data_IF_342400717931
#
_entry.id   IF_342400717931
#
_cell.length_a   1.000
_cell.length_b   1.000
_cell.length_c   1.000
_cell.angle_alpha   90.00
_cell.angle_beta   90.00
_cell.angle_gamma   90.00
#
_symmetry.space_group_name_H-M   'P 1'
#
loop_
_entity.id
_entity.type
_entity.pdbx_description
1 polymer ?
#
# COMPACT_ATOMS: atom_id res chain seq x y z
N UNK A 1 21.12 -31.99 -5.06
CA UNK A 1 21.91 -31.68 -3.59
C UNK A 1 21.29 -31.68 -2.49
N UNK A 2 20.61 -32.38 -1.94
CA UNK A 2 19.60 -31.91 -0.75
C UNK A 2 20.32 -31.82 0.36
N UNK A 3 20.42 -30.85 1.12
CA UNK A 3 20.40 -30.10 2.33
C UNK A 3 19.21 -30.02 3.22
N UNK A 4 19.44 -30.77 4.58
CA UNK A 4 18.73 -31.44 5.77
C UNK A 4 17.45 -32.19 5.45
N UNK A 5 17.75 -33.37 3.95
CA UNK A 5 16.34 -33.90 3.57
C UNK A 5 15.76 -33.12 2.56
N UNK A 6 15.68 -31.42 2.37
CA UNK A 6 15.35 -30.76 1.38
C UNK A 6 16.26 -30.21 0.38
N UNK A 7 15.37 -30.35 -0.93
CA UNK A 7 16.32 -29.82 -2.14
C UNK A 7 16.83 -28.48 -2.19
N UNK A 8 18.09 -28.56 -2.25
CA UNK A 8 18.62 -27.06 -2.14
C UNK A 8 17.47 -25.69 -3.13
N UNK A 9 17.29 -26.22 -4.32
CA UNK A 9 16.07 -25.31 -4.87
C UNK A 9 14.71 -24.80 -4.17
N UNK A 10 14.57 -25.57 -3.23
CA UNK A 10 13.51 -25.30 -2.24
C UNK A 10 13.89 -24.45 -1.38
N UNK A 11 14.93 -24.66 -1.11
CA UNK A 11 15.70 -23.62 0.15
C UNK A 11 15.69 -22.02 -0.62
N UNK A 12 16.47 -21.98 -1.67
CA UNK A 12 16.85 -21.15 -2.13
C UNK A 12 15.45 -20.23 -2.60
N UNK A 13 14.76 -20.63 -3.00
CA UNK A 13 13.07 -20.35 -3.24
C UNK A 13 12.21 -19.52 -2.13
N UNK A 14 12.53 -20.07 -1.05
CA UNK A 14 12.28 -19.54 0.14
C UNK A 14 12.77 -18.56 0.90
N UNK A 15 14.21 -18.78 0.83
CA UNK A 15 15.28 -17.45 0.96
C UNK A 15 14.67 -16.27 -0.07
N UNK A 16 14.47 -16.40 -1.43
CA UNK A 16 14.67 -15.47 -1.92
C UNK A 16 12.62 -14.47 -2.09
N UNK A 17 11.52 -15.48 -1.71
CA UNK A 17 10.41 -15.32 -0.96
C UNK A 17 10.48 -14.61 0.19
N UNK A 18 10.99 -14.87 1.19
CA UNK A 18 11.78 -13.98 2.33
C UNK A 18 12.19 -12.78 2.01
N UNK A 19 13.27 -12.88 1.38
CA UNK A 19 13.91 -11.64 1.17
C UNK A 19 12.84 -10.15 0.18
N UNK A 20 12.08 -11.21 -0.88
CA UNK A 20 10.75 -10.12 -1.80
C UNK A 20 10.10 -9.29 -0.21
N UNK A 21 9.71 -10.68 0.27
CA UNK A 21 8.69 -10.01 1.81
C UNK A 21 8.82 -9.16 2.55
N UNK A 22 10.33 -9.19 2.73
CA UNK A 22 10.89 -8.53 3.54
C UNK A 22 11.15 -6.51 2.74
N UNK A 23 11.64 -7.41 1.87
CA UNK A 23 11.98 -5.63 1.32
C UNK A 23 10.45 -5.26 0.86
N UNK A 24 9.27 -5.94 0.03
CA UNK A 24 7.94 -5.29 0.22
C UNK A 24 7.85 -4.16 1.80
N UNK A 25 7.97 -5.28 2.83
CA UNK A 25 7.49 -4.30 4.20
C UNK A 25 8.77 -3.22 4.74
N UNK A 26 9.83 -3.73 4.12
CA UNK A 26 10.98 -1.89 4.17
C UNK A 26 10.44 -1.25 3.03
N UNK A 27 9.85 -1.42 2.07
CA UNK A 27 9.65 0.36 1.20
C UNK A 27 8.10 0.75 1.56
N UNK A 28 7.15 -0.26 2.60
CA UNK A 28 5.71 0.30 2.94
C UNK A 28 6.15 1.11 4.09
N UNK A 29 7.19 0.83 5.42
CA UNK A 29 7.61 0.98 6.39
C UNK A 29 8.27 2.69 6.03
N UNK A 30 8.98 2.12 4.88
CA UNK A 30 9.86 3.29 4.26
C UNK A 30 8.96 4.58 3.78
N UNK A 31 8.06 4.43 3.17
CA UNK A 31 6.79 5.45 2.49
C UNK A 31 5.59 6.16 3.70
N UNK A 32 5.08 5.26 5.11
CA UNK A 32 5.15 5.78 6.20
C UNK A 32 6.42 6.86 6.51
N UNK A 33 7.48 6.39 7.02
CA UNK A 33 8.40 7.14 7.66
C UNK A 33 8.80 8.56 6.63
N UNK A 34 8.80 8.82 5.37
CA UNK A 34 8.58 9.69 4.98
C UNK A 34 7.69 10.55 4.50
N UNK A 35 5.95 9.91 4.62
CA UNK A 35 5.37 11.05 4.83
C UNK A 35 5.19 11.75 6.46
N UNK A 36 5.55 10.80 7.41
CA UNK A 36 5.63 11.41 8.72
C UNK A 36 6.42 12.40 8.85
N UNK A 37 7.90 11.64 8.21
CA UNK A 37 9.06 12.71 8.33
C UNK A 37 9.11 14.04 7.85
N UNK A 38 8.38 14.10 6.72
CA UNK A 38 7.64 15.67 5.75
C UNK A 38 6.37 16.23 6.16
N UNK A 39 5.56 15.18 6.99
CA UNK A 39 4.06 16.50 7.44
C UNK A 39 4.33 16.30 9.24
N UNK A 40 4.64 15.66 9.54
CA UNK A 40 4.71 15.19 11.27
C UNK A 40 3.17 14.80 11.47
N UNK A 41 3.03 14.11 10.06
CA UNK A 41 1.50 13.43 10.83
C UNK A 41 1.11 12.29 10.55
N UNK A 42 0.46 11.76 11.26
CA UNK A 42 0.53 9.57 11.08
C UNK A 42 -0.88 9.84 10.45
N UNK A 43 -0.31 8.82 8.99
CA UNK A 43 -1.30 8.70 8.19
C UNK A 43 -2.00 7.36 8.32
N UNK A 44 -2.94 6.63 8.88
CA UNK A 44 -3.03 5.35 9.39
C UNK A 44 -3.78 4.91 7.75
N UNK A 45 -3.79 5.63 6.70
CA UNK A 45 -4.76 5.62 5.54
C UNK A 45 -3.47 4.60 4.77
N UNK A 46 -2.33 5.04 4.96
CA UNK A 46 -1.27 4.71 3.95
C UNK A 46 -1.46 3.11 3.69
N UNK A 47 -1.50 2.32 4.90
CA UNK A 47 -1.88 1.13 4.09
C UNK A 47 -2.95 0.55 3.33
N UNK A 48 -4.28 1.12 3.77
CA UNK A 48 -5.09 1.15 2.87
C UNK A 48 -5.03 1.52 1.09
N UNK A 49 -4.03 2.57 1.13
CA UNK A 49 -3.90 2.79 -0.08
C UNK A 49 -3.20 1.93 -0.68
N UNK A 50 -1.97 1.19 -0.26
CA UNK A 50 -1.36 0.66 -0.66
C UNK A 50 -1.79 -0.80 -1.13
N UNK A 51 -3.24 -1.28 -0.08
CA UNK A 51 -3.52 -2.32 -0.39
C UNK A 51 -4.59 -1.52 -2.08
N UNK A 52 -5.36 -0.99 -1.66
CA UNK A 52 -6.21 -0.09 -3.12
C UNK A 52 -5.44 -0.42 -4.38
N UNK A 53 -4.14 0.22 -4.15
CA UNK A 53 -3.36 -0.24 -5.75
C UNK A 53 -2.95 -1.57 -5.83
N UNK A 54 -2.45 -2.64 -4.74
CA UNK A 54 -2.35 -3.96 -5.35
C UNK A 54 -4.12 -4.67 -5.98
N UNK A 55 -4.81 -4.17 -5.47
CA UNK A 55 -6.18 -4.98 -6.00
C UNK A 55 -6.50 -4.33 -6.91
N UNK A 56 -6.38 -3.05 -7.16
CA UNK A 56 -6.61 -2.48 -8.69
C UNK A 56 -5.81 -2.90 -9.50
N UNK A 57 -4.58 -3.30 -9.26
CA UNK A 57 -3.62 -3.93 -10.38
C UNK A 57 -4.08 -5.27 -10.57
N UNK A 58 -3.94 -6.11 -9.61
CA UNK A 58 -5.00 -7.52 -9.93
C UNK A 58 -6.20 -7.32 -10.70
N UNK A 59 -6.79 -6.41 -10.31
CA UNK A 59 -8.59 -6.58 -10.86
C UNK A 59 -8.29 -6.08 -12.51
N UNK A 60 -7.49 -4.99 -12.32
CA UNK A 60 -7.36 -4.22 -14.12
C UNK A 60 -7.08 -5.49 -15.07
N UNK A 61 -6.13 -6.78 -14.59
CA UNK A 61 -5.24 -7.92 -15.00
C UNK A 61 -6.42 -8.93 -14.89
N UNK A 62 -6.75 -9.04 -14.71
CA UNK A 62 -8.15 -10.14 -14.71
C UNK A 62 -9.16 -9.77 -15.06
N UNK A 63 -10.03 -8.66 -15.52
CA UNK A 63 -10.92 -8.52 -15.75
C UNK A 63 -11.57 -7.64 -16.22
N UNK A 64 -10.04 -6.57 -16.81
CA UNK A 64 -10.18 -5.68 -17.73
C UNK A 64 -9.45 -6.44 -18.60
N UNK A 65 -8.50 -7.08 -18.69
CA UNK A 65 -7.17 -8.04 -19.59
C UNK A 65 -6.06 -7.33 -20.10
N UNK A 66 -6.17 -6.26 -18.73
CA UNK A 66 -4.86 -5.63 -19.25
C UNK A 66 -3.48 -6.48 -18.67
N UNK A 67 -2.54 -5.83 -19.57
CA UNK A 67 -1.26 -6.28 -19.43
C UNK A 67 -0.46 -5.69 -18.11
N UNK A 68 0.34 -7.02 -17.48
CA UNK A 68 1.32 -6.43 -16.20
C UNK A 68 1.86 -4.72 -16.43
N UNK A 69 2.23 -4.88 -17.48
CA UNK A 69 3.63 -3.64 -17.62
C UNK A 69 2.36 -2.22 -17.39
N UNK A 70 1.27 -1.94 -18.03
CA UNK A 70 -0.20 -0.92 -18.09
C UNK A 70 -0.23 -1.17 -16.45
N UNK A 71 -0.41 -1.90 -15.87
CA UNK A 71 -1.33 -2.19 -14.71
C UNK A 71 0.07 -1.58 -13.31
N UNK A 72 1.17 -1.84 -13.62
CA UNK A 72 2.44 -1.27 -13.23
C UNK A 72 1.82 -0.27 -12.96
N UNK A 73 2.09 0.55 -14.17
CA UNK A 73 1.88 2.25 -14.01
C UNK A 73 0.59 3.21 -13.75
N UNK A 74 0.03 1.93 -14.32
CA UNK A 74 -1.75 2.90 -14.05
C UNK A 74 -2.09 2.88 -12.80
N UNK A 75 -2.07 1.37 -11.90
CA UNK A 75 -2.47 1.62 -10.65
C UNK A 75 -1.50 2.68 -9.68
N UNK A 76 -0.42 3.13 -9.55
CA UNK A 76 0.45 3.67 -8.67
C UNK A 76 -0.27 5.43 -9.25
N UNK A 77 -0.71 5.39 -10.07
CA UNK A 77 -1.29 6.91 -11.15
C UNK A 77 -2.80 7.07 -10.49
N UNK A 78 -3.70 6.07 -10.32
CA UNK A 78 -4.85 5.92 -9.78
C UNK A 78 -4.81 6.55 -8.52
N UNK A 79 -4.29 5.31 -8.12
CA UNK A 79 -4.12 5.55 -6.01
C UNK A 79 -3.42 6.67 -5.99
N UNK A 80 -2.10 7.19 -6.55
CA UNK A 80 -1.97 8.98 -6.70
C UNK A 80 -3.18 10.08 -6.83
N UNK A 81 -3.73 10.01 -7.50
CA UNK A 81 -4.93 10.64 -8.17
C UNK A 81 -5.86 10.44 -6.82
N UNK A 82 -6.31 9.50 -6.29
CA UNK A 82 -7.22 9.44 -5.23
C UNK A 82 -6.46 9.92 -3.88
N UNK A 83 -5.15 9.42 -3.56
CA UNK A 83 -4.61 10.24 -2.45
C UNK A 83 -4.25 11.89 -2.39
N UNK A 84 -4.12 12.52 -4.06
CA UNK A 84 -4.40 13.99 -4.32
C UNK A 84 -5.84 14.34 -4.04
N UNK A 85 -7.06 13.08 -4.33
CA UNK A 85 -8.13 14.08 -3.78
C UNK A 85 -8.39 13.60 -2.22
N UNK A 86 -8.28 12.63 -1.38
CA UNK A 86 -8.27 13.34 -0.11
C UNK A 86 -7.47 14.12 0.44
N UNK A 87 -6.25 14.34 0.21
CA UNK A 87 -5.74 15.40 0.79
C UNK A 87 -6.31 16.90 0.16
N UNK A 88 -6.66 16.86 -0.52
CA UNK A 88 -7.41 18.60 -1.17
C UNK A 88 -8.77 18.56 -0.64
N UNK A 89 -9.79 17.11 -0.38
CA UNK A 89 -11.09 17.38 -0.05
C UNK A 89 -11.32 17.41 1.65
N UNK A 90 -10.02 16.81 1.97
CA UNK A 90 -10.41 16.17 3.91
C UNK A 90 -9.08 16.37 4.61
N UNK A 91 -7.83 15.99 3.98
CA UNK A 91 -6.74 15.99 5.04
C UNK A 91 -5.85 17.78 4.96
N UNK A 92 -6.05 18.36 4.14
CA UNK A 92 -5.90 19.94 4.40
C UNK A 92 -6.48 20.80 5.11
N UNK A 93 -7.85 20.32 5.29
CA UNK A 93 -8.90 21.08 6.21
C UNK A 93 -8.63 20.78 7.72
N UNK A 94 -8.23 19.49 8.25
CA UNK A 94 -7.57 18.93 9.25
C UNK A 94 -6.00 19.26 9.61
N UNK A 95 -5.44 19.71 8.66
CA UNK A 95 -3.68 20.27 9.62
C UNK A 95 -3.88 21.07 10.45
N UNK A 96 -4.90 21.81 10.19
CA UNK A 96 -5.27 23.28 10.96
C UNK A 96 -5.29 22.93 12.37
N UNK A 97 -6.01 21.68 12.43
CA UNK A 97 -6.36 21.30 13.93
C UNK A 97 -5.49 20.08 14.83
N UNK A 98 -5.52 19.57 16.15
CA UNK A 98 -4.84 19.00 16.96
C UNK A 98 -4.40 17.38 15.80
N UNK A 99 -3.40 17.20 15.95
CA UNK A 99 -2.61 15.79 15.03
C UNK A 99 -3.80 14.57 15.71
N UNK A 100 -4.91 14.11 16.50
CA UNK A 100 -5.56 13.39 16.98
C UNK A 100 -6.60 13.26 15.80
N UNK A 101 -7.30 14.15 15.48
CA UNK A 101 -8.40 14.82 14.57
C UNK A 101 -7.40 13.98 12.69
N UNK A 102 -6.21 14.24 12.74
CA UNK A 102 -6.06 13.50 11.30
C UNK A 102 -5.93 12.38 11.69
N UNK A 103 -5.46 11.58 12.60
CA UNK A 103 -5.52 10.67 13.23
C UNK A 103 -6.87 9.80 12.56
N UNK A 104 -7.90 9.85 13.65
CA UNK A 104 -9.18 9.47 13.63
C UNK A 104 -9.57 9.91 12.27
N UNK A 105 -9.33 10.68 11.27
CA UNK A 105 -9.69 10.53 9.86
C UNK A 105 -8.75 9.82 8.94
N UNK A 106 -7.96 9.40 8.82
CA UNK A 106 -7.15 8.79 8.73
C UNK A 106 -7.52 7.26 8.70
N UNK A 107 -7.64 6.77 9.87
CA UNK A 107 -8.66 4.89 10.60
C UNK A 107 -9.95 5.38 9.38
N UNK A 108 -10.72 6.20 9.82
CA UNK A 108 -11.70 6.65 8.77
C UNK A 108 -11.89 5.73 7.53
N UNK A 109 -11.01 6.35 6.82
CA UNK A 109 -10.85 6.46 5.20
C UNK A 109 -10.29 4.82 5.50
N UNK A 110 -9.23 4.64 6.14
CA UNK A 110 -9.05 3.08 6.30
C UNK A 110 -9.94 2.10 6.08
N UNK A 111 -11.07 2.31 7.45
CA UNK A 111 -11.77 1.57 7.45
C UNK A 111 -13.04 1.39 6.12
N UNK A 112 -13.14 2.59 5.79
CA UNK A 112 -13.82 2.33 4.37
C UNK A 112 -13.31 1.96 3.18
N UNK A 113 -12.27 2.13 3.12
CA UNK A 113 -11.80 1.39 1.53
C UNK A 113 -11.08 -0.15 2.20
N UNK A 114 -11.16 -0.23 3.31
CA UNK A 114 -10.95 -2.02 3.34
C UNK A 114 -12.76 -2.12 3.57
N UNK A 115 -13.62 -1.85 4.04
CA UNK A 115 -14.73 -1.77 4.02
C UNK A 115 -15.14 -2.56 2.65
N UNK A 116 -15.14 -1.24 1.42
CA UNK A 116 -15.32 -1.49 0.11
C UNK A 116 -14.71 -2.64 -0.58
N UNK A 117 -13.57 -2.95 -0.08
CA UNK A 117 -12.68 -3.94 -0.95
C UNK A 117 -12.99 -5.58 -0.14
N UNK A 118 -13.52 -5.58 0.73
CA UNK A 118 -13.86 -7.17 1.53
C UNK A 118 -15.43 -7.28 1.75
N UNK A 119 -16.00 -6.31 0.51
CA UNK A 119 -17.60 -6.31 0.43
C UNK A 119 -17.85 -7.04 -0.91
#
# INVERSE_FOLDING_TARGET
MDIFGIPLPAMLSQLLLGLVNGAFYAMLSLGLAVIFGLLNVINFAHGALFMLGAVLAWAGMEYAGLNYWVMLALSPLVVGALGVIIEKTMLRWIYKLDHIYGLLLTLGITLVIEGVLRS
#
